data_IF_612935873616
#
_entry.id   IF_612935873616
#
_cell.length_a   1.000
_cell.length_b   1.000
_cell.length_c   1.000
_cell.angle_alpha   90.00
_cell.angle_beta   90.00
_cell.angle_gamma   90.00
#
_symmetry.space_group_name_H-M   'P 1'
#
loop_
_entity.id
_entity.type
_entity.pdbx_description
1 polymer ?
#
# COMPACT_ATOMS: atom_id res chain seq x y z
N UNK A 1 -50.95 1.64 -7.30
CA UNK A 1 -49.84 1.78 -8.06
C UNK A 1 -49.40 -0.11 -8.24
N UNK A 2 -48.73 -0.21 -9.47
CA UNK A 2 -48.26 -0.89 -10.15
C UNK A 2 -47.16 -1.48 -9.11
N UNK A 3 -46.93 -3.18 -9.26
CA UNK A 3 -46.07 -3.48 -8.28
C UNK A 3 -44.83 -3.53 -9.54
N UNK A 4 -43.56 -2.78 -9.42
CA UNK A 4 -42.56 -3.15 -10.53
C UNK A 4 -42.31 -4.48 -10.67
N UNK A 5 -41.94 -5.43 -11.89
CA UNK A 5 -41.41 -6.40 -11.73
C UNK A 5 -39.89 -6.33 -11.14
N UNK A 6 -39.89 -7.65 -9.81
CA UNK A 6 -38.91 -7.73 -9.15
C UNK A 6 -37.40 -7.88 -10.41
N UNK A 7 -37.82 -8.23 -11.16
CA UNK A 7 -36.46 -8.35 -12.54
C UNK A 7 -35.97 -7.48 -13.26
N UNK A 8 -37.29 -6.43 -13.50
CA UNK A 8 -36.66 -5.33 -14.15
C UNK A 8 -35.87 -4.39 -13.30
N UNK A 9 -36.41 -4.04 -11.76
CA UNK A 9 -35.46 -3.94 -10.78
C UNK A 9 -34.36 -3.96 -10.86
N UNK A 10 -34.54 -5.43 -10.61
CA UNK A 10 -32.63 -5.81 -10.71
C UNK A 10 -31.66 -5.60 -11.58
N UNK A 11 -32.43 -5.68 -12.88
CA UNK A 11 -31.38 -4.99 -14.42
C UNK A 11 -30.92 -3.30 -14.44
N UNK A 12 -31.97 -2.92 -13.81
CA UNK A 12 -32.09 -1.09 -13.45
C UNK A 12 -30.77 -1.03 -12.24
N UNK A 13 -31.07 -1.90 -11.45
CA UNK A 13 -29.58 -1.95 -10.36
C UNK A 13 -28.40 -2.21 -10.71
N UNK A 14 -28.43 -3.28 -11.84
CA UNK A 14 -27.25 -4.00 -12.00
C UNK A 14 -26.69 -2.92 -13.56
N UNK A 15 -27.62 -1.99 -14.12
CA UNK A 15 -26.76 -1.19 -15.25
C UNK A 15 -26.10 -0.01 -14.17
N UNK A 16 -26.87 0.37 -13.31
CA UNK A 16 -26.19 1.74 -12.51
C UNK A 16 -24.89 1.09 -12.05
N UNK A 17 -24.65 -0.03 -11.56
CA UNK A 17 -23.35 -0.55 -11.00
C UNK A 17 -22.51 -0.69 -12.09
N UNK A 18 -23.13 -1.43 -13.39
CA UNK A 18 -21.93 -1.65 -14.16
C UNK A 18 -21.39 0.04 -15.54
N UNK A 19 -22.24 0.82 -15.00
CA UNK A 19 -21.86 2.20 -15.34
C UNK A 19 -21.40 3.16 -14.59
N UNK A 20 -21.08 2.48 -13.38
CA UNK A 20 -20.16 3.66 -12.33
C UNK A 20 -18.35 2.94 -12.51
N UNK A 21 -17.78 4.05 -12.86
CA UNK A 21 -16.45 3.22 -13.52
C UNK A 21 -15.58 2.99 -12.01
N UNK A 22 -16.17 3.27 -11.34
CA UNK A 22 -15.63 3.25 -9.54
C UNK A 22 -15.97 2.08 -9.38
N UNK A 23 -17.17 1.04 -9.81
CA UNK A 23 -17.38 -0.27 -9.49
C UNK A 23 -17.03 -1.31 -10.39
N UNK A 24 -15.73 -1.67 -10.75
CA UNK A 24 -15.12 -2.69 -11.53
C UNK A 24 -15.44 -3.99 -11.36
N UNK A 25 -16.16 -4.76 -12.38
CA UNK A 25 -16.71 -6.12 -12.10
C UNK A 25 -15.82 -6.99 -10.95
N UNK A 26 -16.72 -7.47 -9.66
CA UNK A 26 -15.81 -8.57 -9.02
C UNK A 26 -16.50 -9.55 -10.21
N UNK A 27 -15.27 -10.94 -10.13
CA UNK A 27 -15.08 -12.01 -10.66
C UNK A 27 -16.50 -12.87 -10.40
N UNK A 28 -17.85 -12.99 -11.02
CA UNK A 28 -19.14 -13.37 -11.11
C UNK A 28 -18.33 -15.35 -11.20
N UNK A 29 -18.50 -15.86 -10.15
CA UNK A 29 -17.75 -17.19 -10.07
C UNK A 29 -16.16 -18.13 -10.03
N UNK A 30 -15.85 -18.68 -9.52
CA UNK A 30 -14.60 -19.15 -9.48
C UNK A 30 -14.83 -20.22 -10.28
N UNK A 31 -14.82 -20.22 -12.00
CA UNK A 31 -14.16 -21.12 -13.02
C UNK A 31 -13.50 -20.85 -14.38
N UNK A 32 -12.58 -19.84 -14.06
CA UNK A 32 -11.54 -19.88 -15.65
C UNK A 32 -9.93 -19.68 -15.11
N UNK A 33 -9.27 -20.70 -15.38
CA UNK A 33 -7.79 -20.45 -14.99
C UNK A 33 -7.03 -18.99 -15.62
N UNK A 34 -7.86 -17.74 -16.19
CA UNK A 34 -7.21 -17.22 -17.50
C UNK A 34 -6.91 -16.02 -16.58
N UNK A 35 -5.99 -15.72 -15.49
CA UNK A 35 -6.56 -14.55 -15.08
C UNK A 35 -4.85 -13.97 -14.80
N UNK A 36 -4.21 -14.49 -15.87
CA UNK A 36 -2.75 -13.86 -16.39
C UNK A 36 -2.91 -12.76 -17.88
N UNK A 37 -4.02 -12.39 -18.37
CA UNK A 37 -4.16 -11.53 -19.11
C UNK A 37 -4.62 -9.84 -18.98
N UNK A 38 -4.93 -9.26 -17.47
CA UNK A 38 -5.21 -8.24 -16.92
C UNK A 38 -3.99 -7.82 -16.55
N UNK A 39 -2.73 -8.20 -16.81
CA UNK A 39 -1.69 -7.31 -16.08
C UNK A 39 -1.10 -6.67 -17.27
N UNK A 40 -1.60 -6.35 -18.64
CA UNK A 40 -0.95 -5.63 -19.55
C UNK A 40 -1.71 -4.08 -19.79
N UNK A 41 -2.61 -3.72 -18.99
CA UNK A 41 -3.21 -2.65 -19.41
C UNK A 41 -2.79 -1.48 -18.99
N UNK A 42 -1.59 -1.10 -17.86
CA UNK A 42 -0.81 -0.14 -17.04
C UNK A 42 0.32 -0.11 -17.67
N UNK A 43 0.58 0.01 -19.10
CA UNK A 43 1.67 0.40 -19.66
C UNK A 43 1.78 1.87 -19.78
N UNK A 44 1.39 2.72 -18.86
CA UNK A 44 0.94 4.41 -18.83
C UNK A 44 2.71 4.55 -19.17
N UNK A 45 3.02 5.07 -20.33
CA UNK A 45 4.34 6.05 -20.21
C UNK A 45 4.68 6.95 -19.21
N UNK A 46 5.93 7.00 -18.98
CA UNK A 46 6.38 7.85 -18.01
C UNK A 46 5.99 9.14 -17.96
N UNK A 47 4.89 9.37 -17.36
CA UNK A 47 4.93 11.05 -17.00
C UNK A 47 6.21 11.11 -15.71
N UNK A 48 6.43 11.57 -16.35
CA UNK A 48 7.67 11.94 -15.09
C UNK A 48 7.45 13.06 -13.84
N UNK A 49 5.92 12.74 -12.84
CA UNK A 49 5.91 13.81 -12.17
C UNK A 49 6.94 13.61 -11.08
N UNK A 50 7.82 14.06 -11.43
CA UNK A 50 8.57 14.61 -10.11
C UNK A 50 7.96 15.43 -9.42
N UNK A 51 7.90 15.28 -7.72
CA UNK A 51 7.17 16.44 -6.81
C UNK A 51 8.47 17.41 -6.74
N UNK A 52 7.34 18.86 -6.84
CA UNK A 52 8.00 19.88 -6.93
C UNK A 52 8.81 19.96 -5.39
N UNK A 53 9.36 19.30 -4.86
CA UNK A 53 10.37 20.21 -3.40
C UNK A 53 10.90 21.20 -3.98
N UNK A 54 10.50 22.51 -3.12
CA UNK A 54 11.54 23.92 -3.45
C UNK A 54 12.86 23.92 -3.22
N UNK A 55 13.03 24.43 -4.55
CA UNK A 55 14.44 25.06 -5.29
C UNK A 55 15.65 24.90 -3.73
N UNK A 56 15.78 25.21 -2.94
CA UNK A 56 16.30 26.00 -2.34
C UNK A 56 17.72 24.73 -1.13
N UNK A 57 17.60 23.36 -1.61
CA UNK A 57 18.62 23.10 -0.55
C UNK A 57 19.93 22.39 -1.46
N UNK A 58 20.42 23.38 -1.93
CA UNK A 58 21.87 22.80 -2.57
C UNK A 58 22.62 22.57 -1.38
N UNK A 59 22.61 21.34 -1.01
CA UNK A 59 23.80 21.06 0.51
C UNK A 59 24.71 20.16 -0.79
N UNK A 60 25.94 20.60 -0.92
CA UNK A 60 27.48 19.70 -1.05
C UNK A 60 27.00 18.14 -1.91
N UNK A 61 27.40 18.16 -2.74
CA UNK A 61 27.56 16.35 -3.33
C UNK A 61 28.58 15.53 -3.08
N UNK A 62 29.38 16.02 -1.56
CA UNK A 62 30.46 15.32 -0.72
C UNK A 62 29.92 13.55 -0.30
N UNK A 63 28.78 13.48 -0.23
CA UNK A 63 28.41 11.71 0.35
C UNK A 63 27.57 10.82 -0.76
N UNK A 64 28.24 11.40 -2.25
CA UNK A 64 27.29 10.44 -3.10
C UNK A 64 28.26 9.23 -3.72
N UNK A 65 29.56 9.73 -3.18
CA UNK A 65 30.53 8.23 -3.82
C UNK A 65 31.10 7.53 -3.18
N UNK A 66 30.18 6.75 -1.96
CA UNK A 66 30.99 5.44 -1.26
C UNK A 66 29.39 4.55 -1.42
N UNK A 67 29.89 3.45 -1.95
CA UNK A 67 28.69 2.53 -1.77
C UNK A 67 28.56 1.79 -1.04
N UNK A 68 29.69 1.97 -0.08
CA UNK A 68 29.27 1.19 1.41
C UNK A 68 28.83 2.40 2.42
N UNK A 69 28.48 3.40 1.82
CA UNK A 69 27.89 4.67 3.06
C UNK A 69 26.04 4.30 2.92
N UNK A 70 26.19 4.03 1.47
CA UNK A 70 24.94 3.98 0.85
C UNK A 70 23.54 2.79 1.30
N UNK A 71 24.89 1.50 1.47
CA UNK A 71 24.39 0.50 1.92
C UNK A 71 23.93 0.32 3.25
N UNK A 72 25.10 0.98 4.36
CA UNK A 72 24.95 1.21 5.44
C UNK A 72 23.55 2.45 5.83
N UNK A 73 23.35 3.06 5.07
CA UNK A 73 22.45 4.17 5.87
C UNK A 73 20.63 3.17 5.16
N UNK A 74 20.66 2.72 4.12
CA UNK A 74 19.51 1.80 3.87
C UNK A 74 19.33 0.60 4.67
N UNK A 75 20.04 -0.16 5.06
CA UNK A 75 19.95 -1.68 5.93
C UNK A 75 19.55 -1.43 7.48
N UNK A 76 19.00 0.02 8.01
CA UNK A 76 17.95 0.31 9.18
C UNK A 76 16.53 0.24 8.61
N UNK A 77 16.57 0.63 7.17
CA UNK A 77 15.16 0.82 6.92
C UNK A 77 14.99 -0.58 6.07
N UNK A 78 15.71 -1.16 5.56
CA UNK A 78 15.84 -2.70 4.80
C UNK A 78 15.50 -3.74 5.88
N UNK A 79 15.81 -3.61 7.10
CA UNK A 79 16.13 -4.84 7.96
C UNK A 79 14.59 -4.66 9.16
N UNK A 80 13.82 -3.67 8.61
CA UNK A 80 12.30 -3.88 9.47
C UNK A 80 11.53 -5.04 8.92
N UNK A 81 11.69 -5.71 9.63
CA UNK A 81 11.37 -7.14 9.61
C UNK A 81 9.26 -7.43 9.25
N UNK A 82 8.99 -8.24 8.53
CA UNK A 82 7.62 -8.26 8.39
C UNK A 82 7.09 -9.19 9.87
N UNK A 83 7.87 -9.30 10.63
CA UNK A 83 7.70 -10.13 12.10
C UNK A 83 7.39 -8.75 13.38
N UNK A 84 7.99 -7.91 13.09
CA UNK A 84 7.28 -6.50 14.16
C UNK A 84 7.33 -5.41 13.42
N UNK A 85 5.97 -5.14 12.52
CA UNK A 85 5.41 -4.19 11.63
C UNK A 85 5.58 -3.08 12.21
N UNK A 86 6.38 -2.35 11.27
CA UNK A 86 6.02 -0.39 11.52
C UNK A 86 4.91 -0.21 11.36
N UNK A 87 4.29 0.88 12.48
CA UNK A 87 2.80 1.13 12.31
C UNK A 87 2.79 2.65 11.66
N UNK A 88 3.99 3.59 11.63
CA UNK A 88 3.76 4.56 11.17
C UNK A 88 5.66 5.02 10.87
N UNK A 89 5.67 5.89 9.91
CA UNK A 89 6.63 6.42 9.63
C UNK A 89 6.25 8.18 9.25
N UNK A 90 7.95 8.72 10.31
CA UNK A 90 7.60 10.17 10.08
C UNK A 90 8.87 11.08 9.55
N UNK A 91 8.64 12.17 8.99
CA UNK A 91 10.12 12.81 8.43
C UNK A 91 10.47 14.08 9.53
N UNK A 92 11.19 14.02 10.43
CA UNK A 92 11.00 14.57 11.33
C UNK A 92 12.63 15.72 11.23
N UNK A 93 12.24 16.99 11.17
CA UNK A 93 13.04 17.72 11.22
C UNK A 93 14.42 17.60 12.96
N UNK A 94 15.59 18.22 12.37
CA UNK A 94 16.96 17.37 12.98
C UNK A 94 16.42 18.92 14.62
N UNK A 95 15.54 19.73 14.90
CA UNK A 95 15.71 20.07 15.50
C UNK A 95 15.03 19.68 16.72
N UNK A 96 13.55 18.56 15.96
CA UNK A 96 13.04 17.97 16.93
C UNK A 96 13.55 16.55 17.65
N UNK A 97 14.74 15.87 17.12
CA UNK A 97 15.03 14.89 17.59
C UNK A 97 15.45 14.95 19.20
N UNK A 98 15.86 16.23 19.37
CA UNK A 98 16.66 16.42 20.66
C UNK A 98 15.48 16.56 21.68
N UNK A 99 14.20 16.87 21.20
CA UNK A 99 13.27 16.63 22.58
C UNK A 99 11.77 15.38 22.37
N UNK A 100 12.87 14.80 21.49
CA UNK A 100 12.04 13.22 21.33
C UNK A 100 13.07 12.28 21.84
N UNK A 101 14.24 12.65 22.62
CA UNK A 101 15.09 12.07 23.06
C UNK A 101 15.16 12.26 24.31
N UNK A 102 15.08 13.79 25.05
CA UNK A 102 14.71 14.15 26.36
C UNK A 102 13.13 13.33 26.62
N UNK A 103 12.04 13.14 26.32
CA UNK A 103 10.75 12.37 27.01
C UNK A 103 11.32 11.21 27.05
N UNK A 104 12.19 10.56 27.07
CA UNK A 104 12.95 9.59 27.14
C UNK A 104 13.55 9.02 28.78
N UNK A 105 13.72 9.96 29.20
CA UNK A 105 13.94 10.07 30.43
C UNK A 105 16.05 9.65 30.67
N UNK A 106 16.80 10.28 29.42
CA UNK A 106 18.02 10.22 29.29
C UNK A 106 18.54 11.28 29.92
N UNK A 107 18.34 11.38 31.14
CA UNK A 107 19.43 12.13 31.80
C UNK A 107 20.48 12.17 31.78
N UNK A 108 21.32 13.82 31.52
CA UNK A 108 22.46 13.99 30.59
C UNK A 108 23.63 13.74 31.95
N UNK A 109 23.20 12.95 32.93
CA UNK A 109 24.12 12.28 33.98
C UNK A 109 25.33 11.28 34.31
N UNK A 110 26.28 11.29 33.99
CA UNK A 110 27.39 10.32 33.96
C UNK A 110 27.58 9.67 32.94
N UNK A 111 28.86 10.43 32.20
CA UNK A 111 30.15 9.26 31.94
C UNK A 111 29.98 7.54 31.79
N UNK A 112 30.83 7.73 30.26
CA UNK A 112 31.34 6.78 29.28
C UNK A 112 31.59 6.85 27.88
N UNK A 113 32.37 7.04 27.51
CA UNK A 113 33.19 7.27 25.78
C UNK A 113 32.43 6.47 25.14
N UNK A 114 31.18 6.08 24.79
CA UNK A 114 31.26 5.17 23.64
C UNK A 114 30.35 6.44 22.78
N UNK A 115 31.23 6.26 21.60
CA UNK A 115 30.83 6.74 19.99
C UNK A 115 29.55 6.78 19.63
N UNK A 116 28.94 7.29 19.93
CA UNK A 116 27.67 7.67 19.43
C UNK A 116 27.61 8.22 17.83
N UNK A 117 26.96 6.92 17.18
CA UNK A 117 27.35 6.84 16.02
C UNK A 117 26.49 7.62 15.30
N UNK A 118 27.23 8.18 14.28
CA UNK A 118 26.06 9.31 13.98
C UNK A 118 25.15 9.19 13.73
N UNK A 119 24.29 7.82 13.35
CA UNK A 119 22.80 7.00 13.15
C UNK A 119 22.02 7.27 14.75
N UNK A 120 22.18 7.43 15.21
CA UNK A 120 21.39 8.30 16.18
C UNK A 120 20.70 9.49 16.11
N UNK A 121 21.60 10.66 15.48
CA UNK A 121 20.69 11.83 14.81
C UNK A 121 20.15 11.76 13.69
N UNK A 122 20.08 10.39 13.30
CA UNK A 122 19.12 10.20 11.50
C UNK A 122 18.23 9.53 11.61
N UNK A 123 18.02 8.61 12.35
CA UNK A 123 16.99 7.39 12.94
C UNK A 123 16.76 7.44 14.64
N UNK A 124 14.96 7.42 14.33
CA UNK A 124 14.42 7.14 15.41
C UNK A 124 13.31 6.23 15.57
N UNK A 125 13.31 5.32 16.48
CA UNK A 125 12.98 4.30 16.63
C UNK A 125 11.88 3.84 17.75
N UNK A 126 10.80 4.14 17.89
CA UNK A 126 10.02 3.83 19.03
C UNK A 126 8.86 3.48 19.20
N UNK A 127 8.42 3.02 19.60
CA UNK A 127 6.66 2.51 19.75
C UNK A 127 6.14 2.07 18.48
N UNK A 128 6.99 1.35 17.64
CA UNK A 128 6.84 0.82 16.12
C UNK A 128 6.88 1.45 15.62
N UNK A 129 7.13 3.06 15.61
CA UNK A 129 7.45 4.02 14.59
C UNK A 129 8.92 4.54 14.28
N UNK A 130 8.70 5.15 13.10
CA UNK A 130 10.40 5.10 12.61
C UNK A 130 10.58 6.62 12.41
N UNK A 131 11.01 7.61 12.65
CA UNK A 131 11.48 8.82 12.59
C UNK A 131 12.56 8.66 11.45
N UNK A 132 12.65 9.85 10.07
CA UNK A 132 13.92 9.99 9.74
C UNK A 132 14.37 11.43 9.78
N UNK A 133 15.14 11.37 9.88
CA UNK A 133 15.75 12.75 10.13
C UNK A 133 15.91 13.77 8.52
N UNK A 134 14.87 14.83 8.26
CA UNK A 134 14.96 15.46 6.72
C UNK A 134 16.30 16.10 6.14
N UNK A 135 17.71 16.07 7.32
CA UNK A 135 18.57 16.14 6.79
C UNK A 135 19.14 15.21 6.13
N UNK A 136 18.73 13.87 6.19
CA UNK A 136 19.19 12.86 5.51
C UNK A 136 18.27 12.06 4.18
N UNK A 137 17.04 12.74 3.71
CA UNK A 137 15.75 12.46 2.65
C UNK A 137 16.59 12.20 1.95
N UNK A 138 17.40 13.01 0.75
CA UNK A 138 17.74 13.52 -0.13
C UNK A 138 18.20 12.17 -0.56
N UNK A 139 19.94 12.65 0.29
CA UNK A 139 20.70 11.45 0.58
C UNK A 139 20.45 9.91 0.08
N UNK A 140 19.56 9.63 0.79
CA UNK A 140 18.92 8.13 1.11
C UNK A 140 17.97 7.98 0.47
N UNK A 141 17.09 8.84 -0.17
CA UNK A 141 16.11 8.73 -1.17
C UNK A 141 17.19 8.30 -2.82
N UNK A 142 18.41 8.99 -3.00
CA UNK A 142 19.53 9.07 -4.41
C UNK A 142 19.96 7.41 -3.85
N UNK A 143 20.00 7.02 -2.68
CA UNK A 143 20.92 5.59 -2.51
C UNK A 143 20.11 5.14 -2.56
N UNK A 144 18.65 4.85 -1.97
CA UNK A 144 17.95 3.67 -2.50
C UNK A 144 17.23 3.50 -3.31
N UNK A 145 16.83 4.64 -4.57
CA UNK A 145 16.82 4.23 -6.14
C UNK A 145 17.97 3.52 -6.51
N UNK A 146 18.96 4.13 -6.70
CA UNK A 146 20.24 3.29 -7.46
C UNK A 146 20.52 1.89 -6.73
N UNK A 147 20.34 1.98 -5.38
CA UNK A 147 19.99 0.36 -4.96
C UNK A 147 19.07 -0.47 -5.67
N UNK A 148 17.71 0.28 -6.07
CA UNK A 148 16.48 -0.23 -6.52
C UNK A 148 16.86 -0.47 -7.84
N UNK A 149 17.22 0.07 -8.99
CA UNK A 149 17.43 0.27 -10.53
C UNK A 149 18.50 -0.87 -10.41
N UNK A 150 19.61 -0.98 -9.73
CA UNK A 150 20.34 -1.99 -9.76
C UNK A 150 20.38 -3.62 -9.48
N UNK A 151 19.30 -3.84 -8.65
CA UNK A 151 18.62 -4.85 -8.05
C UNK A 151 17.55 -5.38 -8.92
N UNK A 152 16.80 -4.37 -9.75
CA UNK A 152 15.99 -4.58 -11.14
C UNK A 152 16.90 -4.63 -12.12
N UNK A 153 17.66 -4.21 -12.31
CA UNK A 153 18.59 -4.37 -13.87
C UNK A 153 19.15 -6.30 -13.99
N UNK A 154 19.52 -6.14 -12.50
CA UNK A 154 19.94 -7.61 -12.46
C UNK A 154 19.13 -8.89 -12.13
N UNK A 155 17.45 -8.50 -11.81
CA UNK A 155 16.66 -9.16 -12.13
C UNK A 155 16.11 -9.47 -13.07
N UNK A 156 16.37 -8.26 -13.85
CA UNK A 156 15.37 -8.51 -15.60
C UNK A 156 16.48 -8.93 -15.86
N UNK A 157 17.88 -9.06 -16.28
CA UNK A 157 18.67 -9.70 -17.16
C UNK A 157 19.21 -11.23 -16.53
N UNK A 158 18.67 -11.73 -15.60
CA UNK A 158 18.26 -13.17 -14.95
C UNK A 158 16.66 -13.75 -15.53
N UNK A 159 15.82 -12.56 -15.39
CA UNK A 159 14.54 -13.13 -16.41
C UNK A 159 14.65 -13.50 -17.54
N UNK A 160 15.69 -12.37 -18.20
CA UNK A 160 15.74 -12.90 -19.97
C UNK A 160 16.34 -14.19 -20.13
N UNK A 161 17.52 -14.72 -19.15
CA UNK A 161 17.98 -15.62 -19.24
C UNK A 161 17.28 -17.23 -18.88
N UNK A 162 16.19 -16.74 -17.89
CA UNK A 162 15.73 -17.87 -17.72
C UNK A 162 14.41 -18.50 -18.71
N UNK A 163 14.11 -17.46 -19.58
CA UNK A 163 13.36 -17.69 -21.01
C UNK A 163 14.02 -18.74 -21.90
N UNK A 164 15.83 -18.58 -21.50
CA UNK A 164 16.05 -19.15 -22.96
C UNK A 164 16.81 -20.40 -21.89
N UNK A 165 16.95 -20.80 -21.10
CA UNK A 165 17.60 -21.89 -20.62
C UNK A 165 16.61 -22.32 -19.59
N UNK A 166 16.37 -23.50 -19.83
CA UNK A 166 15.30 -24.44 -18.97
C UNK A 166 16.69 -25.22 -17.92
N UNK A 167 16.63 -25.78 -16.49
CA UNK A 167 17.27 -26.27 -15.60
C UNK A 167 18.54 -25.62 -15.27
N UNK A 168 18.15 -25.80 -13.89
CA UNK A 168 18.74 -25.14 -12.98
C UNK A 168 19.65 -23.71 -12.18
N UNK A 169 18.93 -23.25 -11.65
CA UNK A 169 19.02 -21.64 -10.89
C UNK A 169 18.42 -21.14 -9.62
N UNK A 170 17.53 -22.15 -9.18
CA UNK A 170 16.81 -22.05 -7.82
C UNK A 170 17.00 -21.16 -6.76
N UNK A 171 18.43 -21.29 -6.58
CA UNK A 171 19.28 -20.46 -5.28
C UNK A 171 19.15 -18.93 -5.94
N UNK A 172 19.97 -19.01 -6.82
CA UNK A 172 20.49 -17.42 -7.46
C UNK A 172 19.39 -16.37 -7.69
N UNK A 173 17.71 -17.32 -8.06
CA UNK A 173 16.75 -16.29 -8.50
C UNK A 173 16.33 -16.16 -7.16
N UNK A 174 15.96 -16.50 -6.22
CA UNK A 174 15.41 -16.14 -4.66
C UNK A 174 16.31 -15.14 -4.15
N UNK A 175 18.02 -15.03 -4.37
CA UNK A 175 18.72 -13.99 -3.73
C UNK A 175 18.20 -13.00 -4.77
N UNK A 176 17.91 -12.71 -6.06
CA UNK A 176 17.79 -11.57 -6.50
C UNK A 176 16.41 -11.19 -5.92
N UNK A 177 15.67 -12.02 -6.37
CA UNK A 177 14.11 -11.53 -5.74
C UNK A 177 14.10 -10.40 -4.07
N UNK A 178 14.43 -11.60 -3.48
CA UNK A 178 15.10 -10.65 -2.24
C UNK A 178 15.62 -9.26 -2.21
N UNK A 179 16.52 -9.42 -2.73
CA UNK A 179 17.40 -7.97 -2.86
C UNK A 179 16.31 -6.77 -3.30
N UNK A 180 15.31 -7.50 -4.60
CA UNK A 180 14.63 -6.10 -5.22
C UNK A 180 13.74 -5.99 -4.75
N UNK A 181 12.63 -6.91 -3.60
CA UNK A 181 11.55 -6.85 -2.46
C UNK A 181 12.33 -5.81 -1.50
N UNK A 182 13.90 -6.36 -0.77
CA UNK A 182 14.20 -5.15 -0.27
C UNK A 182 14.36 -3.87 -0.70
N UNK A 183 15.20 -3.69 -1.80
CA UNK A 183 15.45 -2.05 -2.23
C UNK A 183 14.01 -1.40 -2.86
N UNK A 184 13.49 -2.57 -3.96
CA UNK A 184 11.96 -1.46 -3.64
C UNK A 184 11.44 -1.31 -2.14
N UNK A 185 11.29 -1.70 -1.16
CA UNK A 185 10.80 -1.05 -0.13
C UNK A 185 11.19 -0.25 0.43
N UNK A 186 12.86 0.23 0.52
CA UNK A 186 13.28 0.85 0.93
C UNK A 186 12.67 2.54 0.18
N UNK A 187 12.70 2.22 -0.91
CA UNK A 187 12.10 3.47 -1.76
C UNK A 187 11.15 3.89 -1.73
N UNK A 188 10.05 2.75 -1.55
CA UNK A 188 8.41 3.10 -1.21
C UNK A 188 8.42 3.64 0.12
N UNK A 189 9.27 3.46 1.08
CA UNK A 189 9.36 4.28 1.87
C UNK A 189 9.84 5.61 2.17
N UNK A 190 10.81 5.86 0.77
CA UNK A 190 10.62 7.46 0.47
C UNK A 190 10.11 8.20 -0.07
N UNK A 191 9.80 7.10 -1.27
CA UNK A 191 9.14 7.93 -2.50
C UNK A 191 7.98 6.89 -2.99
N UNK A 192 6.68 7.11 -2.27
CA UNK A 192 5.27 5.73 -1.93
C UNK A 192 4.32 5.64 -3.62
N UNK A 193 5.33 7.00 -4.66
CA UNK A 193 4.24 7.02 -5.79
C UNK A 193 5.15 6.11 -7.20
N UNK A 194 6.34 5.66 -6.54
CA UNK A 194 7.31 5.15 -7.58
C UNK A 194 7.02 3.82 -8.30
N UNK A 195 6.05 4.22 -9.18
CA UNK A 195 4.81 2.95 -9.85
C UNK A 195 5.69 1.94 -10.08
N UNK A 196 7.53 2.12 -10.86
CA UNK A 196 8.31 1.16 -11.43
C UNK A 196 8.67 -0.10 -9.91
N UNK A 197 8.70 0.09 -8.97
CA UNK A 197 9.04 -0.09 -7.78
C UNK A 197 7.79 -1.18 -7.34
N UNK A 198 6.52 -0.62 -7.38
CA UNK A 198 5.06 -1.14 -7.24
C UNK A 198 4.91 -2.66 -8.05
N UNK A 199 5.50 -2.62 -9.55
CA UNK A 199 5.37 -3.41 -10.83
C UNK A 199 5.71 -4.23 -10.43
N UNK A 200 7.38 -3.71 -10.18
CA UNK A 200 8.77 -5.06 -9.74
C UNK A 200 8.06 -5.94 -9.04
N UNK A 201 7.24 -5.47 -7.58
CA UNK A 201 6.83 -6.18 -6.79
C UNK A 201 5.86 -7.31 -6.77
N UNK A 202 5.02 -6.44 -7.54
CA UNK A 202 3.95 -7.39 -8.54
C UNK A 202 4.28 -8.70 -8.90
N UNK A 203 4.89 -8.37 -9.98
CA UNK A 203 6.19 -9.36 -10.64
C UNK A 203 6.58 -10.33 -9.77
N UNK A 204 7.21 -10.30 -9.10
CA UNK A 204 7.88 -10.89 -7.71
C UNK A 204 6.86 -11.66 -7.28
N UNK A 205 6.00 -11.42 -6.92
CA UNK A 205 4.25 -11.96 -6.12
C UNK A 205 4.10 -13.04 -6.78
N UNK A 206 3.49 -12.57 -7.59
CA UNK A 206 3.04 -13.15 -9.48
C UNK A 206 3.19 -14.67 -9.63
N UNK A 207 4.39 -14.93 -9.55
CA UNK A 207 5.43 -16.15 -9.47
C UNK A 207 5.19 -16.84 -8.09
N UNK A 208 5.46 -16.50 -6.83
CA UNK A 208 5.26 -17.10 -5.61
C UNK A 208 4.10 -17.39 -5.21
N UNK A 209 2.98 -16.45 -5.53
CA UNK A 209 1.37 -16.66 -5.27
C UNK A 209 1.31 -16.81 -3.75
N UNK A 210 2.48 -16.58 -3.00
CA UNK A 210 2.26 -17.34 -1.54
C UNK A 210 1.36 -16.29 -0.49
N UNK A 211 0.56 -16.32 0.13
CA UNK A 211 -0.34 -15.76 1.25
C UNK A 211 0.44 -14.95 1.99
N UNK A 212 1.38 -15.71 2.14
CA UNK A 212 2.30 -14.95 3.64
C UNK A 212 2.78 -13.49 3.03
N UNK A 213 2.98 -13.59 1.56
CA UNK A 213 3.64 -12.85 1.13
C UNK A 213 3.11 -11.42 0.05
N UNK A 214 1.73 -11.85 0.00
CA UNK A 214 0.76 -10.97 0.16
C UNK A 214 0.27 -10.00 1.27
N UNK A 215 0.16 -10.65 2.50
CA UNK A 215 -0.31 -10.34 4.12
C UNK A 215 0.63 -9.18 4.38
N UNK A 216 2.09 -10.05 3.72
CA UNK A 216 2.93 -8.81 4.18
C UNK A 216 3.11 -7.59 3.31
N UNK A 217 2.46 -7.88 2.33
CA UNK A 217 2.37 -6.41 1.22
C UNK A 217 0.92 -5.61 1.85
N UNK A 218 -0.10 -6.28 2.10
CA UNK A 218 -1.28 -5.27 2.63
C UNK A 218 -0.52 -4.81 4.18
N UNK A 219 0.59 -5.05 5.00
CA UNK A 219 0.94 -4.60 6.16
C UNK A 219 2.32 -3.13 5.77
N UNK A 220 2.80 -3.62 4.66
CA UNK A 220 3.60 -2.93 4.02
C UNK A 220 2.65 -1.78 3.18
N UNK A 221 2.17 -1.71 2.77
CA UNK A 221 1.28 -0.63 1.91
C UNK A 221 0.33 0.28 2.89
N UNK A 222 0.09 -0.38 4.32
CA UNK A 222 -0.58 0.20 5.25
C UNK A 222 0.13 1.52 6.07
N UNK A 223 1.93 0.69 6.28
CA UNK A 223 2.89 1.64 6.40
C UNK A 223 2.91 3.02 5.65
N UNK A 224 2.66 2.54 3.88
CA UNK A 224 2.88 3.70 3.54
C UNK A 224 1.82 5.05 3.74
N UNK A 225 0.52 4.39 3.68
CA UNK A 225 -0.31 5.15 3.65
C UNK A 225 -0.55 5.91 4.94
N UNK A 226 0.09 5.35 6.30
CA UNK A 226 -0.25 6.24 7.28
C UNK A 226 0.57 7.37 6.91
N UNK A 227 1.69 8.15 6.36
CA UNK A 227 1.82 9.58 6.07
C UNK A 227 1.94 9.29 4.69
N UNK A 228 1.23 8.72 3.93
CA UNK A 228 0.92 9.35 2.68
C UNK A 228 -0.62 8.88 2.00
N UNK A 229 -1.32 9.18 3.10
CA UNK A 229 -2.67 8.76 3.03
C UNK A 229 -3.44 8.63 1.63
N UNK A 230 -2.88 9.63 0.80
CA UNK A 230 -3.82 9.60 -0.68
C UNK A 230 -2.51 9.37 -1.53
N UNK A 231 -2.13 8.09 -1.72
CA UNK A 231 -1.05 7.68 -2.61
C UNK A 231 -2.13 6.75 -3.41
N UNK A 232 -1.84 7.52 -4.58
CA UNK A 232 -2.95 6.27 -5.24
C UNK A 232 -2.27 4.62 -5.48
N UNK A 233 -0.89 5.07 -5.89
CA UNK A 233 -0.38 3.82 -5.68
C UNK A 233 0.17 2.39 -4.67
N UNK A 234 -0.53 2.92 -3.47
CA UNK A 234 -0.63 2.32 -2.58
C UNK A 234 -2.26 1.65 -2.61
N UNK A 235 -3.00 2.66 -2.62
CA UNK A 235 -4.26 1.83 -3.26
C UNK A 235 -4.67 0.96 -3.89
N UNK A 236 -4.02 1.38 -5.39
CA UNK A 236 -4.31 0.29 -6.69
C UNK A 236 -3.20 -1.15 -5.70
N UNK A 237 -1.91 -1.18 -5.45
CA UNK A 237 -1.45 -2.15 -4.90
C UNK A 237 -2.41 -3.41 -4.02
N UNK A 238 -2.89 -2.22 -2.92
CA UNK A 238 -3.94 -3.01 -2.16
C UNK A 238 -5.07 -3.52 -2.79
N UNK A 239 -5.76 -3.02 -3.88
CA UNK A 239 -6.95 -3.76 -4.77
C UNK A 239 -6.51 -4.96 -5.28
N UNK A 240 -5.18 -4.72 -6.00
CA UNK A 240 -4.32 -5.96 -6.23
C UNK A 240 -4.25 -7.37 -5.60
N UNK A 241 -3.96 -6.90 -4.64
CA UNK A 241 -3.31 -7.36 -3.22
C UNK A 241 -4.70 -8.86 -3.17
N UNK A 242 -5.87 -8.16 -2.94
CA UNK A 242 -6.82 -8.41 -2.43
C UNK A 242 -7.71 -9.03 -3.36
N UNK A 243 -7.44 -9.06 -4.79
CA UNK A 243 -7.80 -9.50 -5.69
C UNK A 243 -6.88 -10.83 -5.95
N UNK A 244 -5.93 -10.71 -5.92
CA UNK A 244 -4.87 -12.19 -5.87
C UNK A 244 -5.47 -13.22 -4.74
N UNK A 245 -6.14 -12.55 -3.86
CA UNK A 245 -5.82 -13.53 -2.50
C UNK A 245 -7.84 -14.04 -2.50
N UNK A 246 -8.47 -12.94 -3.15
CA UNK A 246 -9.88 -13.62 -3.17
C UNK A 246 -9.97 -14.89 -4.22
N UNK A 247 -10.84 -15.77 -3.41
CA UNK A 247 -10.85 -17.28 -4.20
C UNK A 247 -9.66 -18.12 -3.40
N UNK A 248 -8.74 -17.98 -2.77
CA UNK A 248 -7.51 -19.15 -1.91
C UNK A 248 -7.55 -18.47 -0.60
N UNK A 249 -8.42 -17.59 0.10
CA UNK A 249 -7.96 -17.19 1.30
C UNK A 249 -9.31 -17.09 2.26
N UNK A 250 -9.67 -18.14 3.26
CA UNK A 250 -10.79 -18.18 4.59
C UNK A 250 -10.95 -17.45 5.13
N UNK A 251 -9.95 -16.41 5.32
CA UNK A 251 -9.80 -15.77 6.42
C UNK A 251 -10.27 -14.11 5.58
N UNK A 252 -10.97 -14.33 4.56
CA UNK A 252 -11.43 -13.21 3.42
C UNK A 252 -12.51 -11.80 3.96
N UNK A 253 -13.42 -12.72 5.15
CA UNK A 253 -13.92 -11.79 5.49
C UNK A 253 -13.48 -10.76 6.82
N UNK A 254 -12.55 -11.55 7.42
CA UNK A 254 -11.58 -10.48 8.62
C UNK A 254 -10.75 -9.56 7.97
N UNK A 255 -10.38 -9.87 6.53
CA UNK A 255 -9.24 -9.07 6.10
C UNK A 255 -10.30 -8.09 5.30
N UNK A 256 -11.53 -8.51 4.90
CA UNK A 256 -12.46 -7.03 4.50
C UNK A 256 -12.97 -6.18 6.08
N UNK A 257 -12.98 -6.59 7.09
CA UNK A 257 -13.34 -5.58 8.01
C UNK A 257 -12.06 -4.92 8.43
N UNK A 258 -10.53 -5.90 8.57
CA UNK A 258 -9.39 -4.50 8.76
C UNK A 258 -9.92 -3.89 7.34
N UNK A 259 -9.28 -3.98 6.47
CA UNK A 259 -9.39 -3.03 5.54
C UNK A 259 -10.80 -2.16 5.15
N UNK A 260 -11.68 -2.25 5.84
CA UNK A 260 -12.74 -0.96 6.18
C UNK A 260 -12.68 -0.49 7.51
N UNK A 261 -11.67 -0.89 8.48
CA UNK A 261 -11.45 -0.13 9.88
C UNK A 261 -10.00 0.91 9.23
N UNK A 262 -9.07 0.34 8.14
CA UNK A 262 -8.05 0.87 7.64
C UNK A 262 -8.62 2.49 7.32
N UNK A 263 -9.39 2.15 6.19
CA UNK A 263 -9.99 3.64 5.20
C UNK A 263 -10.88 4.17 6.29
N UNK A 264 -11.27 3.81 7.19
CA UNK A 264 -12.11 4.50 8.37
C UNK A 264 -10.67 5.37 9.27
N UNK A 265 -10.15 5.06 9.81
CA UNK A 265 -8.82 5.61 10.43
C UNK A 265 -8.19 6.64 9.75
N UNK A 266 -7.95 6.05 7.92
CA UNK A 266 -7.06 7.42 7.22
C UNK A 266 -8.12 8.17 7.28
N UNK A 267 -9.76 8.21 7.04
CA UNK A 267 -10.40 9.56 6.89
C UNK A 267 -10.34 10.24 7.37
N UNK A 268 -10.33 9.80 8.99
CA UNK A 268 -10.59 11.01 10.14
C UNK A 268 -8.63 11.04 10.24
N UNK A 269 -8.33 10.87 9.31
CA UNK A 269 -6.78 11.66 9.73
C UNK A 269 -6.23 12.50 8.53
N UNK A 270 -7.14 12.39 7.37
CA UNK A 270 -6.91 12.95 6.04
C UNK A 270 -8.56 13.34 5.66
N UNK A 271 -9.10 14.35 5.97
CA UNK A 271 -10.52 15.09 5.32
C UNK A 271 -10.38 14.73 3.56
N UNK A 272 -11.44 14.67 2.78
CA UNK A 272 -11.40 14.19 1.69
C UNK A 272 -10.88 13.64 0.94
N UNK A 273 -10.50 12.40 1.75
CA UNK A 273 -9.94 11.30 0.97
C UNK A 273 -10.78 10.32 0.17
N UNK A 274 -10.55 11.01 -1.12
CA UNK A 274 -11.78 10.25 -2.19
C UNK A 274 -11.18 8.82 -2.53
N UNK A 275 -9.29 8.53 -2.19
CA UNK A 275 -9.26 7.69 -2.64
C UNK A 275 -9.35 6.30 -2.06
N UNK A 276 -9.28 6.24 -0.12
CA UNK A 276 -9.36 5.28 0.38
C UNK A 276 -11.16 5.59 0.79
N UNK A 277 -12.18 6.11 0.58
CA UNK A 277 -13.69 5.98 -0.18
C UNK A 277 -14.19 5.51 -1.42
N UNK A 278 -13.45 5.61 -2.04
CA UNK A 278 -13.22 4.69 -3.32
C UNK A 278 -12.73 3.14 -3.17
N UNK A 279 -11.82 3.25 -2.38
CA UNK A 279 -11.47 1.75 -1.99
C UNK A 279 -11.98 1.07 -1.00
N UNK A 280 -13.06 1.67 -0.28
CA UNK A 280 -14.16 0.88 0.22
C UNK A 280 -15.35 0.69 -0.34
N UNK A 281 -15.64 1.72 -1.38
CA UNK A 281 -16.88 1.14 -2.49
C UNK A 281 -16.45 -0.40 -3.24
N UNK A 282 -15.09 -0.17 -3.61
CA UNK A 282 -14.72 -1.34 -4.26
C UNK A 282 -14.69 -2.82 -3.78
N UNK A 283 -14.06 -2.34 -2.51
CA UNK A 283 -14.08 -3.55 -0.79
C UNK A 283 -15.96 -4.24 -1.31
N UNK A 284 -16.86 -3.63 -1.52
CA UNK A 284 -18.13 -4.25 -1.21
C UNK A 284 -18.42 -5.04 -1.80
N UNK A 285 -18.02 -5.23 -3.01
CA UNK A 285 -17.94 -6.42 -4.34
C UNK A 285 -16.82 -7.69 -3.71
N UNK A 286 -16.62 -7.64 -2.86
CA UNK A 286 -15.70 -8.53 -1.99
C UNK A 286 -16.32 -9.40 -0.41
N UNK A 287 -17.45 -8.54 -0.24
CA UNK A 287 -17.84 -8.56 1.39
C UNK A 287 -18.97 -9.86 1.05
N UNK A 288 -19.46 -10.51 2.31
CA UNK A 288 -20.92 -11.42 2.49
C UNK A 288 -22.09 -9.98 2.65
N UNK A 289 -23.27 -10.74 2.27
CA UNK A 289 -24.10 -9.54 2.82
C UNK A 289 -24.48 -9.07 4.21
N UNK A 290 -23.80 -9.95 5.15
CA UNK A 290 -23.88 -9.27 6.37
C UNK A 290 -23.04 -8.29 6.82
N UNK A 291 -21.37 -8.03 5.74
CA UNK A 291 -20.93 -7.47 6.01
C UNK A 291 -20.91 -5.86 5.58
N UNK A 292 -22.18 -6.02 4.28
CA UNK A 292 -22.68 -5.23 3.46
C UNK A 292 -23.75 -4.34 4.59
N UNK A 293 -24.60 -5.07 5.36
CA UNK A 293 -25.65 -4.21 6.17
C UNK A 293 -24.97 -3.81 7.42
N UNK A 294 -23.31 -4.12 7.82
CA UNK A 294 -22.97 -3.97 8.83
C UNK A 294 -22.44 -2.37 8.79
N UNK A 295 -21.87 -2.42 6.87
CA UNK A 295 -21.03 -1.53 6.54
C UNK A 295 -22.07 0.04 6.20
N UNK A 296 -23.13 -0.59 5.67
CA UNK A 296 -24.47 0.44 6.13
C UNK A 296 -24.85 1.01 6.99
N UNK A 297 -24.74 0.23 8.47
CA UNK A 297 -24.98 0.55 9.29
C UNK A 297 -23.97 1.69 10.14
N UNK A 298 -22.52 1.20 10.18
CA UNK A 298 -21.91 1.50 10.74
C UNK A 298 -21.38 3.26 10.16
N UNK A 299 -21.83 3.24 8.64
CA UNK A 299 -21.34 4.56 7.77
C UNK A 299 -22.49 5.44 8.28
N UNK A 300 -23.29 5.28 9.26
CA UNK A 300 -24.74 5.97 9.44
C UNK A 300 -23.94 7.17 10.21
N UNK A 301 -23.56 6.29 11.20
CA UNK A 301 -23.00 6.97 12.51
C UNK A 301 -21.27 7.97 11.47
N UNK A 302 -21.02 7.54 11.00
CA UNK A 302 -19.84 8.16 10.40
C UNK A 302 -20.74 9.97 9.80
N UNK A 303 -21.44 9.68 9.13
CA UNK A 303 -22.34 10.59 8.22
C UNK A 303 -22.59 11.55 9.19
N UNK A 304 -23.27 11.28 10.09
CA UNK A 304 -23.97 11.89 11.38
C UNK A 304 -22.63 13.06 12.46
N UNK A 305 -21.64 12.45 11.67
CA UNK A 305 -20.28 13.11 12.83
C UNK A 305 -19.67 14.38 11.17
N UNK A 306 -19.56 13.41 10.20
CA UNK A 306 -19.15 13.85 8.85
C UNK A 306 -19.81 14.59 8.58
N UNK A 307 -20.76 15.37 8.27
CA UNK A 307 -21.41 16.08 7.35
C UNK A 307 -21.52 16.86 5.93
N UNK A 308 -19.85 17.06 5.77
CA UNK A 308 -19.01 17.89 5.16
C UNK A 308 -18.82 16.62 4.09
N UNK A 309 -18.69 15.68 4.60
CA UNK A 309 -18.10 14.09 3.87
C UNK A 309 -19.18 13.66 2.62
N UNK A 310 -18.65 14.85 1.48
CA UNK A 310 -19.39 14.03 0.26
C UNK A 310 -18.85 12.64 -0.12
N UNK A 311 -17.92 12.26 0.15
CA UNK A 311 -16.97 10.80 -0.50
C UNK A 311 -18.06 9.61 0.72
N UNK A 312 -17.67 10.06 1.54
CA UNK A 312 -18.55 8.87 3.02
C UNK A 312 -19.94 8.87 2.12
N UNK A 313 -21.25 10.03 1.58
CA UNK A 313 -22.74 9.86 1.21
C UNK A 313 -22.54 8.97 -0.12
N UNK A 314 -21.57 9.19 -0.97
CA UNK A 314 -21.65 8.24 -2.00
C UNK A 314 -21.29 7.03 -1.92
N UNK A 315 -20.53 6.58 -0.72
CA UNK A 315 -20.27 4.89 -0.50
C UNK A 315 -21.87 4.65 0.05
N UNK A 316 -22.47 5.52 0.92
CA UNK A 316 -23.84 4.98 1.37
C UNK A 316 -24.84 4.77 0.17
N UNK A 317 -24.31 5.31 -0.85
CA UNK A 317 -25.36 5.05 -1.66
C UNK A 317 -24.73 3.59 -2.39
N UNK A 318 -23.75 3.29 -2.74
CA UNK A 318 -23.11 2.74 -3.39
C UNK A 318 -23.38 0.76 -2.23
N UNK A 319 -23.56 1.15 -1.24
CA UNK A 319 -23.54 -0.16 -0.18
C UNK A 319 -25.22 0.23 -0.03
N UNK A 320 -26.13 0.83 -0.05
CA UNK A 320 -27.39 0.49 -0.21
C UNK A 320 -27.67 -0.04 -1.58
N UNK A 321 -27.15 0.14 -3.09
CA UNK A 321 -27.51 -0.38 -4.30
C UNK A 321 -26.95 -1.82 -4.19
N UNK A 322 -25.81 -2.00 -3.53
CA UNK A 322 -25.65 -3.45 -3.63
C UNK A 322 -25.96 -4.44 -2.47
N UNK A 323 -26.60 -3.74 -1.18
CA UNK A 323 -27.59 -4.61 -0.57
C UNK A 323 -29.02 -4.77 -1.09
N UNK A 324 -29.63 -3.86 -1.87
CA UNK A 324 -30.91 -3.73 -2.71
C UNK A 324 -30.67 -4.78 -3.90
N UNK A 325 -29.48 -5.04 -4.32
CA UNK A 325 -29.55 -6.16 -5.76
C UNK A 325 -29.50 -7.65 -4.92
N UNK A 326 -28.46 -8.07 -3.75
CA UNK A 326 -28.20 -9.28 -3.31
C UNK A 326 -29.97 -9.23 -2.54
N UNK A 327 -30.84 -8.10 -2.14
CA UNK A 327 -32.09 -8.82 -1.52
C UNK A 327 -32.85 -9.22 -2.48
N UNK A 328 -32.86 -8.50 -4.06
CA UNK A 328 -33.91 -8.72 -4.93
C UNK A 328 -33.48 -10.47 -5.42
N UNK A 329 -32.29 -10.36 -6.02
CA UNK A 329 -31.97 -11.84 -6.11
C UNK A 329 -32.30 -12.97 -5.11
N UNK A 330 -31.85 -12.78 -3.72
CA UNK A 330 -32.78 -13.97 -2.79
C UNK A 330 -34.75 -14.05 -2.86
N UNK A 331 -35.15 -12.80 -3.29
CA UNK A 331 -36.56 -12.66 -3.71
C UNK A 331 -36.90 -13.67 -4.74
N UNK A 332 -36.13 -13.45 -5.93
CA UNK A 332 -36.49 -13.98 -6.88
C UNK A 332 -35.95 -15.20 -7.74
N UNK A 333 -35.08 -16.49 -6.64
CA UNK A 333 -34.73 -17.87 -6.37
C UNK A 333 -35.26 -18.38 -5.54
#
# INVERSE_FOLDING_TARGET
MEELDPLELLHHLEGILESDPLIGKPPFHPSSPNAMCDIVVDVATPLDYSPKIPKTFLLRNDLCGKSHFHIRLIQPIAKFAPQKPLDEIGFIHPSQFVLLNEDIGISSASVGSVQKTNFGTLFWVKDHKLGISTKVLFPLYVAAKNAFVEAYKNYKLHRRHDKNTSICSSSSSLSLESELMKHSRALLLLSCDFGTAWNSRKLVMSKKQSLSMFMNELIFSSVILSHSPKSEQAWSQRRWVIKMIAGNCSNLQEIMERESELVKKLAERSKMNYRAWYHRCWLVSYMSEEQVLQEFNKSREWAGLHVADNSCFHYREVSFRYGAIIFIQASVN
#
